data_IF_745777788067
#
_entry.id   IF_745777788067
#
_cell.length_a   1.000
_cell.length_b   1.000
_cell.length_c   1.000
_cell.angle_alpha   90.00
_cell.angle_beta   90.00
_cell.angle_gamma   90.00
#
_symmetry.space_group_name_H-M   'P 1'
#
loop_
_entity.id
_entity.type
_entity.pdbx_description
1 polymer ?
#
# COMPACT_ATOMS: atom_id res chain seq x y z
N UNK A 1 -16.59 -18.41 -20.89
CA UNK A 1 -17.21 -17.50 -20.37
C UNK A 1 -18.59 -16.34 -20.79
N UNK A 2 -19.33 -16.27 -19.91
CA UNK A 2 -20.23 -14.96 -20.66
C UNK A 2 -19.19 -13.84 -20.39
N UNK A 3 -18.85 -13.44 -19.14
CA UNK A 3 -18.35 -12.18 -18.56
C UNK A 3 -17.08 -12.43 -18.32
N UNK A 4 -15.95 -11.79 -18.58
CA UNK A 4 -14.51 -11.69 -17.73
C UNK A 4 -14.08 -10.17 -17.01
N UNK A 5 -14.21 -10.15 -15.81
CA UNK A 5 -14.17 -9.56 -15.25
C UNK A 5 -12.25 -8.98 -15.09
N UNK A 6 -11.49 -8.00 -14.59
CA UNK A 6 -10.75 -7.59 -13.92
C UNK A 6 -10.48 -6.58 -12.93
N UNK A 7 -9.34 -6.80 -12.21
CA UNK A 7 -9.21 -5.97 -11.19
C UNK A 7 -8.61 -4.30 -11.47
N UNK A 8 -7.61 -4.71 -12.12
CA UNK A 8 -6.48 -3.78 -12.69
C UNK A 8 -6.39 -4.04 -14.72
N UNK A 9 -6.80 -2.66 -14.83
CA UNK A 9 -6.04 -2.56 -16.50
C UNK A 9 -5.23 -3.52 -17.09
N UNK A 10 -5.57 -4.08 -18.15
CA UNK A 10 -4.49 -5.20 -19.26
C UNK A 10 -4.26 -6.10 -18.36
N UNK A 11 -4.73 -6.68 -17.50
CA UNK A 11 -4.91 -8.07 -17.02
C UNK A 11 -4.97 -9.19 -17.63
N UNK A 12 -5.68 -9.09 -18.85
CA UNK A 12 -5.68 -9.88 -19.49
C UNK A 12 -5.41 -9.38 -21.49
N UNK A 13 -5.51 -10.21 -22.25
CA UNK A 13 -4.44 -10.15 -23.84
C UNK A 13 -5.87 -9.28 -24.26
N UNK A 14 -5.25 -8.28 -25.42
CA UNK A 14 -6.39 -7.26 -25.67
C UNK A 14 -7.55 -8.45 -26.60
N UNK A 15 -7.10 -9.18 -26.69
CA UNK A 15 -8.48 -10.03 -27.33
C UNK A 15 -9.15 -10.40 -26.39
N UNK A 16 -9.11 -10.04 -25.79
CA UNK A 16 -10.42 -10.47 -24.61
C UNK A 16 -11.66 -9.67 -23.99
N UNK A 17 -12.61 -9.67 -24.42
CA UNK A 17 -13.40 -8.44 -23.53
C UNK A 17 -13.25 -8.92 -22.52
N UNK A 18 -13.23 -7.43 -21.27
CA UNK A 18 -12.85 -7.38 -20.45
C UNK A 18 -13.45 -6.45 -19.25
N UNK A 19 -14.30 -6.23 -18.71
CA UNK A 19 -14.69 -5.10 -17.88
C UNK A 19 -13.92 -4.75 -16.48
N UNK A 20 -13.21 -3.67 -16.50
CA UNK A 20 -12.52 -3.25 -15.42
C UNK A 20 -13.57 -2.73 -14.13
N UNK A 21 -13.33 -3.43 -12.87
CA UNK A 21 -14.44 -3.51 -11.82
C UNK A 21 -14.10 -3.33 -10.64
N UNK A 22 -12.06 -3.48 -10.67
CA UNK A 22 -11.54 -3.49 -9.34
C UNK A 22 -11.49 -4.92 -8.41
N UNK A 23 -10.88 -4.97 -7.38
CA UNK A 23 -11.31 -5.84 -6.34
C UNK A 23 -11.84 -5.54 -5.10
N UNK A 24 -13.03 -6.62 -5.02
CA UNK A 24 -13.96 -6.06 -3.62
C UNK A 24 -12.89 -6.01 -2.37
N UNK A 25 -13.03 -5.17 -1.41
CA UNK A 25 -12.43 -4.38 -0.37
C UNK A 25 -13.02 -5.04 1.03
N UNK A 26 -12.41 -5.66 2.32
CA UNK A 26 -13.59 -5.28 3.14
C UNK A 26 -14.17 -3.88 3.34
N UNK A 27 -15.40 -4.38 4.13
CA UNK A 27 -16.17 -3.36 4.37
C UNK A 27 -15.83 -2.38 5.38
N UNK A 28 -14.93 -2.45 6.53
CA UNK A 28 -14.32 -1.80 7.50
C UNK A 28 -13.33 -1.11 6.27
N UNK A 29 -12.72 -1.14 5.92
CA UNK A 29 -11.61 -0.62 4.46
C UNK A 29 -12.67 0.39 3.76
N UNK A 30 -13.74 0.20 3.83
CA UNK A 30 -14.65 1.21 2.85
C UNK A 30 -14.79 1.76 3.17
N UNK A 31 -15.21 1.89 4.55
CA UNK A 31 -15.75 3.41 5.68
C UNK A 31 -14.51 4.29 5.31
N UNK A 32 -13.05 3.87 4.98
CA UNK A 32 -12.19 4.83 4.94
C UNK A 32 -12.64 5.65 4.00
N UNK A 33 -12.65 5.25 2.52
CA UNK A 33 -13.42 6.14 1.87
C UNK A 33 -14.24 6.44 1.54
N UNK A 34 -15.38 6.36 2.38
CA UNK A 34 -16.53 7.54 2.54
C UNK A 34 -16.08 8.81 3.34
N UNK A 35 -15.21 8.14 4.37
CA UNK A 35 -14.75 9.06 5.13
C UNK A 35 -13.63 10.17 4.52
N UNK A 36 -12.96 9.67 3.76
CA UNK A 36 -11.91 10.59 3.15
C UNK A 36 -12.54 11.64 1.68
N UNK A 37 -13.63 11.47 1.81
CA UNK A 37 -14.28 12.40 0.41
C UNK A 37 -14.36 13.46 1.00
N UNK A 38 -14.52 13.14 2.73
CA UNK A 38 -14.70 14.78 3.25
C UNK A 38 -13.36 15.68 3.35
N UNK A 39 -12.59 14.77 3.35
CA UNK A 39 -11.50 15.32 4.00
C UNK A 39 -10.13 15.36 3.47
N UNK A 40 -10.15 14.81 1.69
CA UNK A 40 -8.98 14.99 0.67
C UNK A 40 -8.60 16.43 0.58
N UNK A 41 -7.60 16.49 -0.18
CA UNK A 41 -6.41 15.91 0.09
C UNK A 41 -6.08 15.87 1.69
N UNK A 42 -5.69 14.52 2.36
CA UNK A 42 -4.73 14.14 3.69
C UNK A 42 -4.18 15.62 4.06
N UNK A 43 -4.43 16.86 4.74
CA UNK A 43 -3.78 17.49 5.33
C UNK A 43 -2.33 17.28 6.52
N UNK A 44 -0.85 17.20 5.84
CA UNK A 44 0.41 16.90 6.25
C UNK A 44 0.38 17.74 7.10
N UNK A 45 -0.19 18.89 7.03
CA UNK A 45 0.10 20.62 8.23
C UNK A 45 0.44 20.49 9.18
N UNK A 46 -0.33 19.36 10.08
CA UNK A 46 0.15 19.25 11.63
C UNK A 46 0.90 19.22 11.93
N UNK A 47 2.13 20.49 12.03
CA UNK A 47 3.39 20.73 12.29
C UNK A 47 4.08 20.36 13.37
N UNK A 48 2.62 20.19 14.54
CA UNK A 48 3.21 19.04 15.38
C UNK A 48 3.07 17.50 16.10
N UNK A 49 2.60 16.51 15.15
CA UNK A 49 3.35 15.38 14.71
C UNK A 49 3.94 15.10 14.07
N UNK A 50 4.32 13.79 14.44
CA UNK A 50 5.47 13.13 13.38
C UNK A 50 4.60 12.67 12.49
N UNK A 51 5.30 12.63 11.24
CA UNK A 51 5.12 11.88 10.17
C UNK A 51 4.76 10.19 10.58
N UNK A 52 3.67 9.51 10.08
CA UNK A 52 3.53 7.94 10.22
C UNK A 52 3.76 7.04 9.50
N UNK A 53 4.96 5.95 9.27
CA UNK A 53 5.36 5.50 8.22
C UNK A 53 4.86 3.83 9.03
N UNK A 54 3.85 3.66 8.21
CA UNK A 54 3.47 1.94 8.17
C UNK A 54 4.11 0.86 6.99
N UNK A 55 4.54 -0.02 8.37
CA UNK A 55 5.75 -1.02 7.03
C UNK A 55 4.61 -2.57 7.22
N UNK A 56 4.13 -3.05 6.01
CA UNK A 56 3.14 -4.50 6.14
C UNK A 56 4.31 -5.53 5.03
N UNK A 57 4.89 -6.21 5.78
CA UNK A 57 5.55 -7.73 5.66
C UNK A 57 4.75 -8.83 5.37
N UNK A 58 3.53 -8.53 5.60
CA UNK A 58 2.19 -9.47 5.30
C UNK A 58 2.37 -10.47 6.24
N UNK A 59 1.27 -11.99 6.32
CA UNK A 59 1.39 -12.61 7.10
C UNK A 59 2.47 -13.56 7.30
N UNK A 60 3.25 -14.11 6.45
CA UNK A 60 4.60 -14.61 6.07
C UNK A 60 5.74 -13.41 6.65
N UNK A 61 5.59 -11.95 6.85
CA UNK A 61 7.16 -11.36 6.74
C UNK A 61 7.55 -11.19 5.43
N UNK A 62 8.20 -10.28 5.39
CA UNK A 62 9.19 -9.38 4.48
C UNK A 62 10.53 -9.81 4.81
N UNK A 63 11.30 -10.73 5.37
CA UNK A 63 12.82 -10.39 5.88
C UNK A 63 13.43 -9.28 5.04
N UNK A 64 13.11 -9.08 4.05
CA UNK A 64 13.93 -7.62 3.51
C UNK A 64 13.49 -6.22 3.94
N UNK A 65 12.11 -6.39 4.20
CA UNK A 65 11.81 -5.13 4.68
C UNK A 65 12.40 -4.93 6.36
N UNK A 66 12.07 -6.04 6.96
CA UNK A 66 12.63 -6.74 8.39
C UNK A 66 14.15 -6.04 9.06
N UNK A 67 15.06 -5.85 7.81
CA UNK A 67 15.90 -5.84 7.82
C UNK A 67 16.39 -4.64 7.46
N UNK A 68 15.78 -3.96 5.85
CA UNK A 68 16.25 -2.92 5.14
C UNK A 68 15.66 -1.54 5.62
N UNK A 69 14.50 -1.40 6.17
CA UNK A 69 14.11 -0.49 6.41
C UNK A 69 14.67 -0.22 8.21
N UNK A 70 15.29 -0.89 9.00
CA UNK A 70 15.83 -0.13 10.32
C UNK A 70 16.83 0.58 9.94
N UNK A 71 18.00 0.16 9.13
CA UNK A 71 19.35 0.80 8.96
C UNK A 71 18.60 1.88 8.05
N UNK A 72 17.15 2.13 6.94
CA UNK A 72 17.29 3.22 5.85
C UNK A 72 16.96 4.27 7.23
N UNK A 73 16.24 4.07 8.25
CA UNK A 73 15.91 5.09 8.65
C UNK A 73 16.85 5.69 9.57
N UNK A 74 17.89 4.98 10.21
CA UNK A 74 18.92 5.62 10.87
C UNK A 74 20.01 5.98 9.99
N UNK A 75 19.74 6.04 8.23
CA UNK A 75 20.37 7.08 7.39
C UNK A 75 20.07 8.26 7.12
N UNK A 76 18.31 8.28 7.59
CA UNK A 76 17.96 9.87 7.58
C UNK A 76 18.68 11.00 8.24
N UNK A 77 18.59 12.03 7.72
CA UNK A 77 18.54 13.02 9.02
C UNK A 77 17.83 13.36 10.03
N UNK A 78 18.78 13.86 11.12
CA UNK A 78 17.46 13.86 12.86
C UNK A 78 16.67 15.00 12.64
N UNK A 79 16.28 15.96 11.30
CA UNK A 79 15.21 16.66 10.99
C UNK A 79 13.85 16.01 10.29
N UNK A 80 14.33 14.65 10.12
CA UNK A 80 12.92 14.01 9.53
C UNK A 80 13.29 12.89 10.91
N UNK A 81 11.91 13.22 11.82
CA UNK A 81 11.61 11.89 12.83
C UNK A 81 10.42 11.55 12.54
N UNK A 82 10.14 10.24 12.20
CA UNK A 82 9.19 9.25 12.13
C UNK A 82 8.28 8.69 13.13
N UNK A 83 7.16 8.66 12.99
CA UNK A 83 6.21 7.45 13.56
C UNK A 83 6.28 6.70 13.42
N UNK A 84 7.16 4.82 13.47
CA UNK A 84 7.06 4.21 12.64
C UNK A 84 6.26 2.82 13.57
N UNK A 85 5.55 2.09 12.62
CA UNK A 85 4.55 1.35 12.85
C UNK A 85 4.83 -0.10 12.19
N UNK A 86 5.34 -0.84 12.54
CA UNK A 86 5.89 -2.31 11.53
C UNK A 86 5.29 -3.91 11.63
N UNK A 87 4.25 -4.31 11.04
CA UNK A 87 4.22 -5.62 10.55
C UNK A 87 4.86 -6.64 9.99
N UNK A 88 5.70 -7.21 11.51
CA UNK A 88 7.18 -7.65 10.79
C UNK A 88 6.88 -8.98 10.23
N UNK A 89 5.26 -9.56 9.98
CA UNK A 89 5.23 -11.64 10.88
C UNK A 89 6.12 -12.16 11.37
N UNK A 90 6.04 -12.98 11.27
CA UNK A 90 7.11 -14.15 11.73
C UNK A 90 8.50 -14.14 12.16
N UNK A 91 8.86 -13.01 11.22
CA UNK A 91 10.08 -12.27 11.37
C UNK A 91 10.62 -11.20 13.32
N UNK A 92 9.78 -11.84 13.54
CA UNK A 92 9.67 -10.23 14.90
C UNK A 92 10.76 -10.25 15.45
N UNK A 93 12.02 -10.63 16.29
CA UNK A 93 12.20 -10.87 17.06
C UNK A 93 13.94 -10.87 16.13
N UNK A 94 14.13 -10.81 15.23
CA UNK A 94 15.48 -10.50 13.42
C UNK A 94 14.59 -8.59 13.41
N UNK A 95 13.48 -8.59 13.46
CA UNK A 95 12.93 -7.07 13.14
C UNK A 95 13.38 -6.11 14.00
N UNK A 96 13.20 -6.75 15.77
CA UNK A 96 13.55 -6.43 16.44
C UNK A 96 14.80 -5.98 16.99
N UNK A 97 15.39 -6.99 16.84
CA UNK A 97 17.24 -6.85 16.98
C UNK A 97 17.67 -5.38 15.94
N UNK A 98 17.16 -5.90 14.79
CA UNK A 98 17.69 -4.93 13.91
C UNK A 98 16.93 -3.42 14.33
N UNK A 99 15.79 -2.99 14.59
CA UNK A 99 15.42 -1.75 15.11
C UNK A 99 16.47 -1.41 16.39
N UNK A 100 16.62 -1.93 17.74
CA UNK A 100 17.38 -1.64 17.96
C UNK A 100 18.75 -1.60 17.84
N UNK A 101 19.26 -2.29 17.27
CA UNK A 101 21.09 -2.15 17.02
C UNK A 101 21.20 -0.30 15.94
N UNK A 102 20.37 0.06 15.47
CA UNK A 102 19.81 1.12 14.55
C UNK A 102 19.35 2.41 15.62
N UNK A 103 19.33 1.93 16.85
CA UNK A 103 18.78 2.65 18.05
C UNK A 103 17.07 3.73 17.38
N UNK A 104 16.46 2.99 16.36
CA UNK A 104 14.92 3.08 16.31
C UNK A 104 14.18 3.15 16.78
N UNK A 105 13.27 3.61 17.71
CA UNK A 105 11.91 3.42 18.05
C UNK A 105 11.10 3.34 17.15
N UNK A 106 10.33 1.92 17.51
CA UNK A 106 9.00 1.59 16.78
C UNK A 106 7.87 1.12 17.28
N UNK A 107 6.97 0.92 16.66
CA UNK A 107 5.73 0.12 17.05
C UNK A 107 5.95 -1.36 16.46
N UNK A 108 6.44 -2.67 17.16
CA UNK A 108 6.12 -3.76 15.93
C UNK A 108 5.02 -4.60 16.41
N UNK A 109 4.51 -5.46 15.43
CA UNK A 109 3.55 -6.17 15.24
C UNK A 109 3.54 -7.07 14.61
N UNK A 110 3.12 -8.59 15.22
CA UNK A 110 3.63 -9.82 14.30
C UNK A 110 2.80 -9.95 13.36
N UNK A 111 1.54 -9.46 13.21
CA UNK A 111 -0.11 -9.12 12.80
C UNK A 111 -0.33 -8.14 12.86
N UNK A 112 -1.49 -7.08 11.99
CA UNK A 112 -2.22 -6.04 12.39
C UNK A 112 -3.66 -7.20 11.98
N UNK A 113 -4.71 -6.41 13.41
CA UNK A 113 -5.62 -7.23 13.31
C UNK A 113 -6.73 -6.44 12.65
N UNK A 114 -6.71 -5.21 12.85
CA UNK A 114 -7.28 -3.78 12.68
C UNK A 114 -6.54 -2.91 11.36
N UNK A 115 -6.55 -3.43 10.12
CA UNK A 115 -6.13 -2.92 9.45
C UNK A 115 -6.50 -1.52 8.95
N UNK A 116 -8.01 -1.15 9.15
CA UNK A 116 -8.55 0.00 9.24
C UNK A 116 -7.56 0.89 9.82
N UNK A 117 -7.73 0.95 11.41
CA UNK A 117 -6.99 1.81 11.88
C UNK A 117 -5.71 1.81 11.69
N UNK A 118 -4.64 0.70 11.34
CA UNK A 118 -3.51 0.99 10.52
C UNK A 118 -3.28 2.18 9.42
N UNK A 119 -4.42 1.57 8.20
CA UNK A 119 -4.43 2.72 7.56
C UNK A 119 -4.90 4.23 7.68
N UNK A 120 -5.82 4.30 8.31
CA UNK A 120 -5.93 5.42 9.01
C UNK A 120 -4.83 6.18 9.58
N UNK A 121 -4.36 5.88 10.52
CA UNK A 121 -2.83 6.16 10.89
C UNK A 121 -2.06 6.58 10.65
N UNK A 122 -1.36 5.83 8.97
CA UNK A 122 -0.34 6.10 8.12
C UNK A 122 -0.58 6.91 7.20
N UNK A 123 0.49 7.92 7.43
CA UNK A 123 0.80 8.69 6.02
C UNK A 123 1.47 8.43 4.67
N UNK A 124 2.43 7.38 5.05
CA UNK A 124 2.98 6.85 3.83
C UNK A 124 2.78 5.28 4.36
N UNK A 125 2.76 4.05 3.69
CA UNK A 125 2.94 2.83 3.91
C UNK A 125 3.73 2.40 2.85
N UNK A 126 4.93 1.31 3.39
CA UNK A 126 5.99 0.54 2.53
C UNK A 126 5.35 -1.22 2.55
N UNK A 127 5.13 -1.65 1.67
CA UNK A 127 4.73 -3.13 1.53
C UNK A 127 4.91 -3.51 -0.16
N UNK A 128 4.40 -5.15 0.53
CA UNK A 128 4.62 -6.24 -1.01
C UNK A 128 3.50 -5.57 -2.05
N UNK A 129 2.98 -5.83 -2.97
CA UNK A 129 2.51 -5.25 -4.23
C UNK A 129 1.28 -6.32 -4.47
N UNK A 130 0.83 -6.95 -3.28
CA UNK A 130 -0.24 -7.92 -3.50
C UNK A 130 -1.68 -6.83 -4.05
N UNK A 131 -2.37 -7.37 -4.92
CA UNK A 131 -3.56 -7.15 -5.60
C UNK A 131 -4.90 -6.58 -4.45
N UNK A 132 -4.98 -7.53 -3.65
CA UNK A 132 -5.84 -6.90 -2.77
C UNK A 132 -5.28 -5.93 -1.78
N UNK A 133 -4.04 -5.54 -1.05
CA UNK A 133 -3.31 -4.46 -0.71
C UNK A 133 -2.92 -3.13 -1.07
N UNK A 134 -3.06 -3.52 -3.19
CA UNK A 134 -2.96 -2.14 -3.53
C UNK A 134 -4.70 -1.60 -3.94
N UNK A 135 -5.27 -2.61 -3.73
CA UNK A 135 -6.95 -1.97 -3.88
C UNK A 135 -7.59 -1.04 -2.33
N UNK A 136 -6.96 -1.80 -0.72
CA UNK A 136 -7.46 -0.83 -0.06
C UNK A 136 -5.91 0.10 0.17
N UNK A 137 -5.26 -0.12 -0.54
CA UNK A 137 -4.44 1.24 -0.18
C UNK A 137 -5.28 2.95 -1.40
N UNK A 138 -5.42 2.10 -2.36
CA UNK A 138 -6.53 2.94 -3.34
C UNK A 138 -7.59 3.56 -2.57
N UNK A 139 -8.57 2.91 -1.56
CA UNK A 139 -9.61 2.67 -0.82
C UNK A 139 -9.33 3.89 0.28
N UNK A 140 -8.15 3.42 1.06
CA UNK A 140 -7.82 4.69 2.20
C UNK A 140 -6.94 5.58 1.75
N UNK A 141 -6.86 6.40 0.27
CA UNK A 141 -6.21 7.27 -0.23
C UNK A 141 -4.47 7.77 0.29
N UNK A 142 -4.71 6.43 0.31
CA UNK A 142 -2.55 6.14 0.75
C UNK A 142 -1.63 5.98 -0.09
N UNK A 143 -0.99 6.89 0.00
CA UNK A 143 0.54 6.53 -1.07
C UNK A 143 1.54 5.65 -0.23
N UNK A 144 2.24 5.17 -1.20
CA UNK A 144 3.07 3.83 -0.47
C UNK A 144 4.42 3.98 -1.92
N UNK A 145 5.22 3.20 -1.10
CA UNK A 145 6.74 2.51 -1.26
C UNK A 145 6.59 1.35 -1.99
N UNK A 146 6.37 0.63 -3.04
CA UNK A 146 5.99 -0.71 -3.20
C UNK A 146 7.52 -1.49 -3.72
N UNK A 147 6.98 -2.75 -3.42
CA UNK A 147 8.39 -3.54 -3.01
C UNK A 147 7.89 -4.86 -3.84
N UNK A 148 7.75 -4.95 -5.20
CA UNK A 148 7.01 -6.26 -5.53
C UNK A 148 7.57 -7.28 -5.07
N UNK A 149 7.27 -8.53 -4.87
CA UNK A 149 7.92 -9.85 -4.63
C UNK A 149 7.99 -10.00 -5.94
N UNK A 150 9.56 -10.67 -5.98
CA UNK A 150 10.31 -11.31 -7.20
C UNK A 150 9.64 -12.84 -7.70
N UNK A 151 9.10 -13.31 -6.95
CA UNK A 151 8.70 -14.98 -7.04
C UNK A 151 7.32 -15.13 -7.58
N UNK A 152 6.56 -13.73 -7.23
CA UNK A 152 5.61 -13.73 -7.66
C UNK A 152 4.90 -14.64 -9.26
N UNK A 153 4.09 -15.29 -8.88
CA UNK A 153 3.82 -15.75 -10.76
C UNK A 153 3.45 -14.66 -11.43
N UNK A 154 3.74 -15.25 -12.90
CA UNK A 154 4.19 -14.12 -14.05
C UNK A 154 3.86 -12.95 -13.59
N UNK A 155 4.60 -12.42 -12.54
CA UNK A 155 5.02 -11.16 -11.73
C UNK A 155 4.22 -10.23 -11.63
N UNK A 156 2.89 -10.42 -11.05
CA UNK A 156 1.53 -10.37 -11.13
C UNK A 156 1.67 -8.98 -9.95
N UNK A 157 2.59 -9.21 -9.17
CA UNK A 157 2.74 -7.90 -8.28
C UNK A 157 3.48 -6.90 -9.01
N UNK A 158 4.54 -6.95 -9.58
CA UNK A 158 5.55 -5.62 -10.58
C UNK A 158 3.95 -5.30 -11.05
N UNK A 159 3.22 -5.74 -11.72
CA UNK A 159 2.04 -4.98 -13.13
C UNK A 159 0.88 -4.70 -11.73
N UNK A 160 0.96 -5.13 -10.73
CA UNK A 160 -0.01 -4.31 -9.55
C UNK A 160 0.58 -2.89 -9.49
N UNK A 161 1.77 -2.99 -9.15
CA UNK A 161 2.76 -2.08 -8.56
C UNK A 161 3.01 -1.08 -9.66
N UNK A 162 3.22 -1.30 -11.14
CA UNK A 162 3.40 -0.34 -12.13
C UNK A 162 1.81 0.33 -12.75
N UNK A 163 0.66 -0.34 -12.21
CA UNK A 163 -0.50 0.36 -12.28
C UNK A 163 -0.75 1.64 -10.87
N UNK A 164 -0.17 0.88 -10.10
CA UNK A 164 -0.73 1.93 -9.00
C UNK A 164 0.04 3.39 -8.78
N UNK A 165 1.29 3.24 -9.66
CA UNK A 165 2.68 3.69 -9.65
C UNK A 165 2.23 4.84 -11.14
N UNK A 166 2.10 4.20 -11.64
CA UNK A 166 1.46 5.07 -13.01
C UNK A 166 0.57 6.02 -13.03
N UNK A 167 -0.27 5.93 -12.28
CA UNK A 167 -1.17 6.55 -11.59
C UNK A 167 -0.70 7.90 -10.73
N UNK A 168 0.21 7.91 -10.51
CA UNK A 168 1.33 8.58 -9.60
C UNK A 168 0.92 8.81 -7.78
N UNK A 169 0.49 7.53 -7.46
CA UNK A 169 0.38 7.31 -5.84
C UNK A 169 1.22 6.82 -5.15
N UNK A 170 2.46 6.69 -6.09
CA UNK A 170 3.71 5.90 -5.25
C UNK A 170 4.70 5.98 -5.31
N UNK A 171 5.77 4.76 -5.18
CA UNK A 171 6.93 4.25 -6.13
C UNK A 171 6.90 3.15 -6.45
N UNK A 172 7.70 2.41 -7.03
CA UNK A 172 8.24 0.93 -7.11
C UNK A 172 9.78 1.48 -6.91
N UNK A 173 10.50 0.18 -6.08
CA UNK A 173 11.83 -0.05 -5.39
C UNK A 173 11.49 -1.48 -5.71
N UNK A 174 12.42 -2.48 -6.78
CA UNK A 174 12.34 -3.54 -7.11
C UNK A 174 13.22 -4.29 -5.60
N UNK A 175 13.43 -5.50 -5.62
CA UNK A 175 13.79 -6.42 -4.56
C UNK A 175 15.06 -6.12 -4.54
N UNK A 176 15.87 -6.18 -5.88
CA UNK A 176 17.01 -6.37 -6.18
C UNK A 176 17.40 -4.75 -5.90
N UNK A 177 17.10 -3.89 -6.49
CA UNK A 177 17.25 -2.52 -5.98
C UNK A 177 17.22 -1.72 -4.71
N UNK A 178 16.17 -3.09 -3.40
CA UNK A 178 15.61 -2.28 -2.31
C UNK A 178 17.20 -2.48 -1.21
N UNK A 179 17.61 -1.38 -1.59
CA UNK A 179 18.62 -1.17 0.01
C UNK A 179 18.26 -0.33 1.14
N UNK A 180 19.24 -0.43 1.86
CA UNK A 180 19.05 0.96 3.03
C UNK A 180 18.99 2.26 2.60
N UNK A 181 20.22 2.67 1.81
CA UNK A 181 20.47 3.78 1.40
C UNK A 181 19.77 4.25 0.00
N UNK A 182 18.76 3.25 -1.11
CA UNK A 182 18.17 3.71 -2.04
C UNK A 182 16.66 3.73 -0.88
N UNK A 183 16.10 3.29 -0.02
CA UNK A 183 14.89 3.25 0.48
C UNK A 183 15.30 4.97 1.31
N UNK A 184 16.55 5.31 1.82
CA UNK A 184 16.54 6.84 2.97
C UNK A 184 16.66 7.69 1.85
N UNK A 185 17.17 7.86 0.67
CA UNK A 185 17.33 8.83 -0.44
C UNK A 185 15.44 9.11 -0.88
N UNK A 186 14.74 7.44 -0.90
CA UNK A 186 13.06 8.30 -1.13
C UNK A 186 12.18 8.65 -0.14
N UNK A 187 12.67 7.90 1.30
CA UNK A 187 11.96 8.24 2.58
C UNK A 187 12.47 10.15 2.85
N UNK A 188 13.91 10.04 2.70
CA UNK A 188 14.29 11.83 2.98
C UNK A 188 13.16 12.66 1.67
N UNK A 189 13.96 12.32 0.69
CA UNK A 189 12.71 13.00 -0.69
C UNK A 189 11.39 13.21 -0.25
N UNK A 190 10.60 12.58 0.15
CA UNK A 190 9.22 12.50 0.42
C UNK A 190 9.09 13.18 1.88
N UNK A 191 9.73 13.30 3.19
CA UNK A 191 9.62 14.04 4.02
C UNK A 191 10.39 15.18 4.13
N UNK A 192 11.35 15.61 3.46
CA UNK A 192 11.78 16.74 3.32
C UNK A 192 10.23 17.80 2.77
N UNK A 193 9.78 17.39 1.90
CA UNK A 193 8.07 18.16 1.46
C UNK A 193 6.88 17.47 1.69
N UNK A 194 6.39 16.88 2.62
CA UNK A 194 5.38 16.23 2.85
C UNK A 194 3.95 16.21 2.06
N UNK A 195 3.59 17.53 2.43
CA UNK A 195 2.15 18.33 1.92
C UNK A 195 2.50 18.21 0.66
N UNK A 196 3.47 18.64 0.04
CA UNK A 196 3.52 18.30 -1.64
C UNK A 196 3.31 16.79 -2.07
N UNK A 197 4.05 15.58 -1.89
CA UNK A 197 4.38 14.63 -1.98
C UNK A 197 3.36 13.72 -1.35
N UNK A 198 2.80 13.59 -0.38
CA UNK A 198 1.88 12.74 0.24
C UNK A 198 0.48 12.83 -0.14
N UNK A 199 0.07 14.35 -0.21
CA UNK A 199 -1.09 14.95 -0.38
C UNK A 199 -1.38 14.11 -1.97
N UNK A 200 -0.40 14.67 -3.11
CA UNK A 200 -0.54 14.27 -4.40
C UNK A 200 -0.33 12.48 -4.33
N UNK A 201 0.08 11.93 -3.81
CA UNK A 201 0.20 10.62 -3.53
C UNK A 201 -1.26 10.47 -2.99
N UNK A 202 -2.16 10.69 -1.90
CA UNK A 202 -3.02 10.44 -1.59
C UNK A 202 -4.18 10.84 -2.20
N UNK A 203 -4.04 11.92 -3.21
CA UNK A 203 -5.52 12.51 -4.30
C UNK A 203 -5.32 11.66 -5.21
N UNK A 204 -3.70 11.01 -5.74
CA UNK A 204 -3.66 9.91 -6.57
C UNK A 204 -4.53 8.55 -6.45
N UNK A 205 -4.28 7.90 -5.27
CA UNK A 205 -4.46 6.76 -4.57
C UNK A 205 -6.19 6.95 -5.07
N UNK A 206 -6.40 7.83 -4.13
CA UNK A 206 -8.06 7.79 -4.29
C UNK A 206 -8.38 7.97 -5.54
N UNK A 207 -8.15 8.89 -6.47
CA UNK A 207 -8.44 8.57 -7.80
C UNK A 207 -8.71 7.52 -8.40
N UNK A 208 -7.79 6.33 -8.31
CA UNK A 208 -7.86 4.74 -8.83
C UNK A 208 -8.79 3.71 -7.64
N UNK A 209 -9.57 4.35 -6.91
CA UNK A 209 -10.42 3.63 -6.43
C UNK A 209 -11.66 2.72 -6.82
N UNK A 210 -11.90 1.49 -6.63
CA UNK A 210 -12.83 1.39 -7.32
C UNK A 210 -13.86 0.89 -6.15
N UNK A 211 -14.50 1.83 -4.76
CA UNK A 211 -15.17 1.26 -4.01
C UNK A 211 -16.39 0.28 -4.16
N UNK A 212 -17.12 0.03 -5.36
CA UNK A 212 -18.00 -0.47 -4.95
C UNK A 212 -18.04 -1.66 -6.09
N UNK A 213 -16.57 -2.54 -6.40
CA UNK A 213 -16.17 -3.59 -7.27
C UNK A 213 -17.02 -5.05 -6.30
N UNK A 214 -17.24 -4.83 -5.08
CA UNK A 214 -18.36 -6.13 -4.68
C UNK A 214 -19.20 -6.05 -5.16
N UNK A 215 -20.35 -4.30 -5.02
CA UNK A 215 -21.68 -4.97 -6.00
C UNK A 215 -21.82 -4.99 -7.00
N UNK A 216 -20.64 -4.33 -7.89
CA UNK A 216 -21.02 -4.82 -9.53
C UNK A 216 -20.63 -6.07 -9.82
N UNK A 217 -19.78 -7.09 -8.93
CA UNK A 217 -19.48 -8.22 -9.20
C UNK A 217 -20.73 -9.02 -8.77
N UNK A 218 -21.62 -8.58 -7.96
CA UNK A 218 -22.53 -9.56 -7.53
C UNK A 218 -23.68 -9.45 -8.08
N UNK A 219 -24.04 -7.95 -8.79
CA UNK A 219 -24.78 -7.67 -9.71
C UNK A 219 -24.63 -8.55 -11.03
N UNK A 220 -23.91 -8.96 -11.05
CA UNK A 220 -22.75 -9.23 -12.20
C UNK A 220 -23.23 -10.85 -12.25
N UNK A 221 -23.04 -11.35 -11.55
CA UNK A 221 -23.15 -13.21 -10.74
C UNK A 221 -25.12 -13.24 -10.95
N UNK A 222 -25.72 -12.36 -10.61
CA UNK A 222 -27.22 -12.61 -10.21
C UNK A 222 -27.68 -12.28 -11.75
N UNK A 223 -27.26 -11.43 -12.70
CA UNK A 223 -27.53 -11.25 -14.48
C UNK A 223 -27.32 -12.72 -15.32
N UNK A 224 -26.31 -13.11 -14.70
CA UNK A 224 -25.58 -14.45 -14.86
C UNK A 224 -26.57 -15.49 -14.53
N UNK A 225 -26.99 -15.89 -13.22
CA UNK A 225 -28.21 -16.66 -13.15
C UNK A 225 -29.57 -16.33 -13.85
N UNK A 226 -29.91 -15.88 -13.87
CA UNK A 226 -31.03 -15.38 -14.43
C UNK A 226 -31.72 -15.73 -15.94
N UNK A 227 -30.16 -15.70 -16.89
CA UNK A 227 -29.92 -15.90 -18.03
C UNK A 227 -29.71 -17.16 -18.20
N UNK A 228 -29.98 -18.15 -17.18
CA UNK A 228 -30.16 -19.70 -17.37
C UNK A 228 -31.31 -20.31 -16.37
N UNK A 229 -32.27 -19.62 -16.24
CA UNK A 229 -33.34 -20.20 -15.69
C UNK A 229 -34.63 -20.13 -16.97
#
# INVERSE_FOLDING_TARGET
SQRVFQAFPNSFPKNIDVELIGNPVRSEILDLYSSSEQVLPRSFADADRKPRLLIVGGSQGARTLNLNVPEALANLPETINLDVWHQTGQGLEEARDAYAKHHIESRLSVFLEDMKAAYAWADLVICRAGALTISELTVAGLGAILIPYPYATDNHQFHNAEHFVSGGAGIIIKQDEFTPTRLSEELKRIFSHPNNILSRFSERAHSQARPRAAESLAKACFQAGEAHS
#
